data_IF_870524664061
#
_entry.id   IF_870524664061
#
_cell.length_a   1.000
_cell.length_b   1.000
_cell.length_c   1.000
_cell.angle_alpha   90.00
_cell.angle_beta   90.00
_cell.angle_gamma   90.00
#
_symmetry.space_group_name_H-M   'P 1'
#
loop_
_entity.id
_entity.type
_entity.pdbx_description
1 polymer ?
#
# COMPACT_ATOMS: atom_id res chain seq x y z
N UNK A 1 -19.54 2.57 -12.30
CA UNK A 1 -19.09 1.87 -11.69
C UNK A 1 -18.87 0.53 -11.01
N UNK A 2 -18.55 -0.44 -10.78
CA UNK A 2 -18.83 -1.84 -10.13
C UNK A 2 -18.42 -1.35 -8.39
N UNK A 3 -18.93 -1.69 -7.92
CA UNK A 3 -18.80 -1.38 -6.40
C UNK A 3 -18.03 -2.95 -6.09
N UNK A 4 -16.09 -2.48 -5.79
CA UNK A 4 -15.67 -3.92 -5.26
C UNK A 4 -16.02 -4.14 -4.07
N UNK A 5 -15.91 -5.46 -3.93
CA UNK A 5 -15.94 -6.02 -2.33
C UNK A 5 -14.47 -5.58 -1.69
N UNK A 6 -14.26 -5.49 -0.31
CA UNK A 6 -12.87 -5.43 0.46
C UNK A 6 -11.95 -6.59 -0.15
N UNK A 7 -12.08 -7.79 -0.54
CA UNK A 7 -11.50 -8.50 -0.82
C UNK A 7 -10.65 -8.49 -1.86
N UNK A 8 -11.27 -8.04 -2.95
CA UNK A 8 -11.01 -7.23 -4.70
C UNK A 8 -9.81 -6.16 -4.72
N UNK A 9 -10.14 -5.18 -3.55
CA UNK A 9 -9.32 -4.12 -3.40
C UNK A 9 -8.11 -4.69 -2.99
N UNK A 10 -7.81 -5.37 -1.67
CA UNK A 10 -7.29 -6.10 -1.11
C UNK A 10 -6.35 -6.82 -1.91
N UNK A 11 -6.29 -7.61 -2.71
CA UNK A 11 -5.96 -8.79 -3.86
C UNK A 11 -5.22 -7.36 -5.20
N UNK A 12 -6.27 -6.36 -5.53
CA UNK A 12 -5.39 -5.02 -6.69
C UNK A 12 -4.29 -4.34 -5.41
N UNK A 13 -4.27 -4.36 -4.82
CA UNK A 13 -3.64 -3.53 -3.60
C UNK A 13 -2.32 -4.25 -3.53
N UNK A 14 -2.37 -5.23 -3.13
CA UNK A 14 -0.80 -6.39 -3.04
C UNK A 14 -0.63 -6.71 -4.38
N UNK A 15 -1.15 -6.81 -5.38
CA UNK A 15 -0.77 -7.07 -6.84
C UNK A 15 0.09 -5.70 -7.16
N UNK A 16 -0.49 -4.73 -6.96
CA UNK A 16 0.07 -3.13 -7.58
C UNK A 16 1.23 -3.44 -6.19
N UNK A 17 1.38 -3.39 -5.16
CA UNK A 17 2.61 -3.44 -4.40
C UNK A 17 3.58 -4.48 -4.91
N UNK A 18 3.45 -5.86 -5.38
CA UNK A 18 4.11 -6.92 -5.75
C UNK A 18 4.69 -6.36 -7.12
N UNK A 19 4.38 -5.83 -8.07
CA UNK A 19 4.77 -4.92 -9.31
C UNK A 19 5.83 -4.25 -9.21
N UNK A 20 5.54 -2.22 -8.15
CA UNK A 20 6.07 -2.03 -7.71
C UNK A 20 7.66 -1.96 -7.41
N UNK A 21 7.36 -3.45 -6.39
CA UNK A 21 8.71 -4.15 -6.42
C UNK A 21 8.95 -4.94 -6.00
N UNK A 22 9.58 -5.18 -7.26
CA UNK A 22 9.84 -7.32 -7.47
C UNK A 22 11.03 -7.90 -6.50
N UNK A 23 11.41 -6.93 -5.57
CA UNK A 23 12.94 -7.35 -5.03
C UNK A 23 12.75 -7.22 -3.68
N UNK A 24 11.45 -7.13 -3.13
CA UNK A 24 11.31 -7.27 -1.71
C UNK A 24 11.53 -5.76 -0.49
N UNK A 25 11.72 -4.84 -1.19
CA UNK A 25 12.73 -3.66 -0.73
C UNK A 25 10.93 -2.77 0.09
N UNK A 26 11.64 -2.19 1.43
CA UNK A 26 10.61 -1.06 1.80
C UNK A 26 10.29 -0.38 1.13
N UNK A 27 9.13 0.19 0.87
CA UNK A 27 8.40 1.33 -0.26
C UNK A 27 8.01 2.65 1.10
N UNK A 28 7.88 3.97 0.40
CA UNK A 28 7.23 4.97 1.53
C UNK A 28 5.97 5.01 1.34
N UNK A 29 5.36 5.20 2.06
CA UNK A 29 3.57 4.53 2.44
C UNK A 29 3.16 5.90 0.96
N UNK A 30 3.88 6.95 0.99
CA UNK A 30 3.60 8.46 0.30
C UNK A 30 3.41 7.82 -1.13
N UNK A 31 4.63 6.82 -1.64
CA UNK A 31 4.84 6.68 -2.72
C UNK A 31 3.86 5.69 -3.15
N UNK A 32 3.67 4.62 -2.59
CA UNK A 32 2.44 3.52 -2.32
C UNK A 32 1.01 4.17 -2.62
N UNK A 33 0.79 4.96 -1.98
CA UNK A 33 -0.75 5.85 -2.55
C UNK A 33 -0.39 6.40 -3.23
N UNK A 34 0.23 6.92 -3.97
CA UNK A 34 0.58 7.95 -5.01
C UNK A 34 0.50 6.89 -6.32
N UNK A 35 1.06 5.42 -6.23
CA UNK A 35 1.01 4.41 -7.33
C UNK A 35 -0.58 4.02 -6.99
N UNK A 36 -1.37 3.35 -5.72
CA UNK A 36 -2.37 3.23 -6.13
C UNK A 36 -3.50 4.35 -6.31
N UNK A 37 -3.07 5.73 -6.08
CA UNK A 37 -4.02 6.19 -6.57
C UNK A 37 -3.82 6.77 -8.02
N UNK A 38 -2.91 6.84 -9.04
CA UNK A 38 -2.88 6.69 -10.02
C UNK A 38 -3.20 5.05 -11.21
N UNK A 39 -3.48 4.18 -10.31
CA UNK A 39 -4.20 2.91 -10.59
C UNK A 39 -5.48 2.85 -10.81
N UNK A 40 -5.76 3.78 -9.89
CA UNK A 40 -7.40 3.69 -9.81
C UNK A 40 -7.82 3.34 -8.30
N UNK A 41 -7.06 2.21 -7.85
CA UNK A 41 -7.35 1.50 -6.71
C UNK A 41 -8.28 2.82 -5.67
N UNK A 42 -7.92 3.68 -5.47
CA UNK A 42 -8.19 4.38 -4.40
C UNK A 42 -9.77 4.63 -4.38
N UNK A 43 -9.98 4.72 -5.89
CA UNK A 43 -11.46 5.20 -6.49
C UNK A 43 -10.91 6.24 -7.42
N UNK A 44 -12.08 6.42 -8.36
CA UNK A 44 -12.54 8.11 -9.45
C UNK A 44 -12.73 8.51 -9.24
N UNK A 45 -12.34 9.98 -9.11
CA UNK A 45 -12.87 11.25 -9.11
C UNK A 45 -12.46 11.90 -7.62
N UNK A 46 -11.65 11.28 -6.74
CA UNK A 46 -11.64 11.73 -5.37
C UNK A 46 -10.66 12.64 -5.40
N UNK A 47 -10.46 14.23 -4.53
CA UNK A 47 -9.75 14.80 -4.21
C UNK A 47 -8.03 14.03 -3.71
N UNK A 48 -7.29 14.73 -4.03
CA UNK A 48 -5.65 14.12 -3.56
C UNK A 48 -5.81 13.83 -2.44
N UNK A 49 -6.54 14.61 -0.93
CA UNK A 49 -6.09 14.67 0.52
C UNK A 49 -7.64 13.06 0.30
N UNK A 50 -8.65 13.10 -0.40
CA UNK A 50 -9.54 11.83 -0.12
C UNK A 50 -8.69 10.69 -0.51
N UNK A 51 -8.06 10.68 -1.89
CA UNK A 51 -7.48 9.42 -1.93
C UNK A 51 -6.52 9.16 -1.01
N UNK A 52 -5.57 10.22 -0.40
CA UNK A 52 -4.85 9.96 0.45
C UNK A 52 -5.13 9.19 1.64
N UNK A 53 -5.67 9.91 2.28
CA UNK A 53 -6.84 9.18 3.34
C UNK A 53 -7.44 7.94 3.14
N UNK A 54 -7.81 7.80 1.76
CA UNK A 54 -8.27 5.92 2.06
C UNK A 54 -6.85 5.47 1.64
N UNK A 55 -5.70 5.43 1.12
CA UNK A 55 -4.75 4.70 0.83
C UNK A 55 -4.14 4.57 2.37
N UNK A 56 -4.20 5.67 3.08
CA UNK A 56 -4.01 5.52 4.76
C UNK A 56 -4.60 4.79 5.54
N UNK A 57 -5.71 4.45 5.54
CA UNK A 57 -6.84 3.14 5.66
C UNK A 57 -6.65 2.00 5.26
N UNK A 58 -6.20 2.22 3.73
CA UNK A 58 -6.13 0.44 3.42
C UNK A 58 -4.79 0.17 3.85
N UNK A 59 -3.33 0.99 4.17
CA UNK A 59 -2.20 0.57 4.52
C UNK A 59 -2.83 -0.33 5.99
N UNK A 60 -3.62 0.22 7.32
CA UNK A 60 -3.58 0.57 8.33
C UNK A 60 -4.01 -1.05 7.92
N UNK A 61 -5.29 -1.27 7.14
CA UNK A 61 -6.16 -2.46 7.13
C UNK A 61 -5.52 -3.47 7.09
N UNK A 62 -4.27 -3.54 6.03
CA UNK A 62 -3.45 -4.68 5.39
C UNK A 62 -2.35 -4.88 6.38
N UNK A 63 -1.80 -3.78 7.32
CA UNK A 63 -1.03 -4.06 8.46
C UNK A 63 -1.50 -4.54 9.57
N UNK A 64 -2.84 -4.58 10.02
CA UNK A 64 -3.47 -5.26 10.86
C UNK A 64 -4.16 -6.68 10.82
N UNK A 65 -3.89 -6.86 9.36
CA UNK A 65 -4.34 -8.01 8.97
C UNK A 65 -2.87 -9.20 8.98
N UNK A 66 -2.06 -8.49 9.00
CA UNK A 66 -0.78 -9.40 9.03
C UNK A 66 -0.17 -9.32 7.39
N UNK A 67 -0.28 -8.62 6.63
CA UNK A 67 -0.29 -8.81 5.00
C UNK A 67 0.98 -7.21 4.64
N UNK A 68 1.18 -6.42 5.36
CA UNK A 68 2.20 -5.75 5.73
C UNK A 68 3.01 -5.74 6.92
N UNK A 69 4.37 -5.28 7.12
CA UNK A 69 4.90 -4.83 8.03
C UNK A 69 5.06 -3.33 7.92
N UNK A 70 5.86 -2.72 8.75
CA UNK A 70 5.56 -1.91 9.16
C UNK A 70 7.44 -1.38 9.13
N UNK A 71 8.08 -0.31 8.50
CA UNK A 71 9.55 -0.33 9.00
C UNK A 71 9.94 1.09 9.46
N UNK A 72 10.24 1.68 10.12
CA UNK A 72 10.48 3.43 10.62
C UNK A 72 11.68 3.62 10.31
N UNK A 73 12.14 4.05 9.26
CA UNK A 73 13.74 4.70 9.27
C UNK A 73 13.62 6.41 10.40
N UNK A 74 14.40 5.88 11.34
CA UNK A 74 14.41 7.61 11.69
C UNK A 74 16.08 7.83 11.18
N UNK A 75 15.89 8.83 10.14
CA UNK A 75 17.56 8.98 9.61
C UNK A 75 17.18 10.39 10.20
N UNK A 76 18.49 10.82 10.46
CA UNK A 76 18.66 12.65 10.83
C UNK A 76 18.74 13.57 9.77
N UNK A 77 18.55 13.26 8.73
CA UNK A 77 18.77 13.94 7.54
C UNK A 77 17.60 14.22 7.22
N UNK A 78 16.45 13.19 7.18
CA UNK A 78 15.04 12.81 6.16
C UNK A 78 14.50 13.03 7.12
N UNK A 79 13.16 13.94 7.18
CA UNK A 79 11.88 13.89 7.75
C UNK A 79 11.51 12.18 8.45
N UNK A 80 11.06 11.71 9.35
CA UNK A 80 10.41 10.60 9.54
C UNK A 80 9.34 10.04 8.41
N UNK A 81 10.25 9.30 7.96
CA UNK A 81 9.57 8.27 6.17
C UNK A 81 9.33 7.08 7.15
N UNK A 82 8.08 6.93 6.83
CA UNK A 82 7.61 5.27 6.94
C UNK A 82 7.22 4.90 5.94
N UNK A 83 8.21 3.70 6.11
CA UNK A 83 7.99 2.53 5.39
C UNK A 83 7.03 1.46 5.92
N UNK A 84 6.58 0.58 4.37
CA UNK A 84 6.02 -0.79 4.89
C UNK A 84 6.75 -1.62 2.88
N UNK A 85 6.51 -2.97 4.06
CA UNK A 85 7.07 -4.26 3.03
C UNK A 85 5.65 -5.15 3.20
N UNK A 86 5.68 -5.82 2.05
CA UNK A 86 5.02 -7.20 1.68
C UNK A 86 5.11 -8.09 2.91
N UNK A 87 4.80 -8.77 3.78
CA UNK A 87 5.41 -9.46 4.50
C UNK A 87 5.59 -11.38 3.63
N UNK A 88 6.41 -11.65 3.97
CA UNK A 88 7.41 -12.89 3.08
C UNK A 88 6.51 -13.95 2.67
N UNK A 89 5.61 -14.31 3.58
CA UNK A 89 4.65 -15.66 3.76
C UNK A 89 3.55 -14.92 2.82
N UNK A 90 3.27 -13.47 2.30
CA UNK A 90 2.15 -13.29 1.67
C UNK A 90 2.61 -13.45 0.10
N UNK A 91 3.40 -13.20 0.07
CA UNK A 91 4.82 -13.22 -1.28
C UNK A 91 5.00 -14.85 -1.54
N UNK A 92 4.84 -15.42 -0.87
CA UNK A 92 5.15 -16.56 -1.45
C UNK A 92 3.81 -17.76 -1.53
N UNK A 93 2.64 -17.46 -0.93
CA UNK A 93 1.41 -17.94 -1.38
C UNK A 93 0.60 -17.15 -2.43
N UNK A 94 1.28 -16.10 -3.24
CA UNK A 94 0.55 -15.45 -4.04
C UNK A 94 1.43 -15.68 -5.44
N UNK A 95 2.18 -16.46 -5.50
CA UNK A 95 2.72 -16.95 -6.84
C UNK A 95 1.64 -17.82 -7.65
#
# INVERSE_FOLDING_TARGET
>A
MRRKIRTELWKDALKSLRMSEPYNNDVEKDDLINYWRAEGILGGHDTYKEAYNRGITMIESLKDSCLLEEHKMDSEKLHYMDFVKMHDVVRDVSK
#
